data_IF_739891452056
#
_entry.id   IF_739891452056
#
_cell.length_a   1.000
_cell.length_b   1.000
_cell.length_c   1.000
_cell.angle_alpha   90.00
_cell.angle_beta   90.00
_cell.angle_gamma   90.00
#
_symmetry.space_group_name_H-M   'P 1'
#
loop_
_entity.id
_entity.type
_entity.pdbx_description
1 polymer ?
#
# COMPACT_ATOMS: atom_id res chain seq x y z
N UNK A 1 1.51 13.67 12.89
CA UNK A 1 1.33 14.71 12.65
C UNK A 1 1.46 14.37 11.14
N UNK A 2 0.40 14.51 10.66
CA UNK A 2 0.31 15.24 9.25
C UNK A 2 1.20 16.03 8.70
N UNK A 3 2.24 15.67 8.49
CA UNK A 3 3.34 16.31 7.28
C UNK A 3 2.11 17.17 6.41
N UNK A 4 2.31 18.70 6.79
CA UNK A 4 1.31 19.50 5.64
C UNK A 4 1.44 18.80 4.54
N UNK A 5 -0.09 19.00 3.85
CA UNK A 5 -0.05 18.36 2.18
C UNK A 5 0.61 19.47 1.19
N UNK A 6 1.40 20.73 1.30
CA UNK A 6 2.07 21.73 0.95
C UNK A 6 3.42 21.88 1.05
N UNK A 7 3.97 20.24 2.10
CA UNK A 7 5.43 20.22 2.05
C UNK A 7 5.50 18.60 2.09
N UNK A 8 4.75 17.98 0.94
CA UNK A 8 4.68 16.59 0.49
C UNK A 8 6.00 16.56 -0.16
N UNK A 9 6.51 15.67 -0.28
CA UNK A 9 7.83 15.58 -0.67
C UNK A 9 7.81 15.31 -2.40
N UNK A 10 7.89 16.80 -3.30
CA UNK A 10 7.12 16.51 -4.57
C UNK A 10 8.74 15.33 -5.14
N UNK A 11 8.91 15.11 -6.23
CA UNK A 11 9.67 14.42 -6.97
C UNK A 11 9.09 14.51 -8.09
N UNK A 12 10.37 14.90 -9.18
CA UNK A 12 10.19 14.31 -10.44
C UNK A 12 10.66 13.43 -11.49
N UNK A 13 9.86 13.16 -12.16
CA UNK A 13 9.98 11.71 -13.32
C UNK A 13 10.19 12.43 -14.62
N UNK A 14 11.48 12.13 -15.36
CA UNK A 14 11.78 11.84 -16.53
C UNK A 14 11.20 11.11 -17.56
N UNK A 15 9.83 11.03 -18.23
CA UNK A 15 9.66 10.58 -19.08
C UNK A 15 10.51 9.97 -20.25
N UNK A 16 9.84 8.97 -21.16
CA UNK A 16 10.74 8.55 -22.06
C UNK A 16 10.65 10.22 -23.58
N UNK A 17 9.42 10.94 -23.34
CA UNK A 17 9.15 11.91 -24.59
C UNK A 17 10.41 12.96 -23.98
N UNK A 18 11.04 13.25 -22.92
CA UNK A 18 11.93 13.73 -22.03
C UNK A 18 11.15 14.96 -21.49
N UNK A 19 10.05 14.95 -21.54
CA UNK A 19 9.12 15.66 -20.24
C UNK A 19 9.41 15.62 -18.46
N UNK A 20 8.98 16.54 -17.51
CA UNK A 20 9.25 16.13 -16.15
C UNK A 20 7.65 16.12 -15.87
N UNK A 21 7.32 15.12 -15.31
CA UNK A 21 6.05 14.85 -14.54
C UNK A 21 7.01 14.91 -12.89
N UNK A 22 5.46 15.41 -12.41
CA UNK A 22 6.13 16.03 -10.98
C UNK A 22 5.02 15.18 -10.33
N UNK A 23 5.56 14.57 -8.98
CA UNK A 23 4.51 13.29 -8.47
C UNK A 23 5.00 14.01 -6.49
N UNK A 24 4.20 13.62 -5.85
CA UNK A 24 4.43 13.69 -4.36
C UNK A 24 3.91 12.29 -3.87
N UNK A 25 4.63 11.98 -2.84
CA UNK A 25 4.31 10.86 -1.77
C UNK A 25 3.20 11.56 0.06
N UNK A 26 2.49 11.06 0.17
CA UNK A 26 1.93 11.67 1.74
C UNK A 26 3.09 10.81 2.85
N UNK A 27 3.28 11.10 4.13
CA UNK A 27 3.89 10.61 5.02
C UNK A 27 2.60 10.56 6.24
N UNK A 28 2.33 9.82 6.61
CA UNK A 28 1.73 9.95 8.42
C UNK A 28 2.85 8.93 9.16
N UNK A 29 3.01 9.22 10.10
CA UNK A 29 3.35 8.95 11.54
C UNK A 29 3.23 8.92 13.13
N UNK A 30 3.13 7.49 13.41
CA UNK A 30 2.74 7.47 14.81
C UNK A 30 4.04 6.75 15.25
N UNK A 31 4.62 7.40 16.66
CA UNK A 31 5.65 7.38 17.59
C UNK A 31 5.19 5.87 18.17
N UNK A 32 6.31 4.77 18.33
CA UNK A 32 6.47 3.99 19.28
C UNK A 32 6.46 4.00 20.51
N UNK A 33 5.99 3.50 21.44
CA UNK A 33 6.16 3.70 22.92
C UNK A 33 7.76 3.54 23.48
N UNK A 34 7.92 2.74 22.89
CA UNK A 34 9.68 1.78 23.54
C UNK A 34 10.27 2.63 23.44
N UNK A 35 10.97 2.72 24.15
CA UNK A 35 12.56 3.78 23.97
C UNK A 35 13.79 3.06 23.11
N UNK A 36 13.37 1.53 22.92
CA UNK A 36 14.86 1.17 22.65
C UNK A 36 14.73 0.76 21.21
N UNK A 37 13.06 0.87 20.83
CA UNK A 37 12.74 0.47 19.36
C UNK A 37 11.85 1.41 18.78
N UNK A 38 11.38 2.88 19.41
CA UNK A 38 10.50 3.58 18.66
C UNK A 38 11.75 4.32 17.51
N UNK A 39 12.67 3.97 17.38
CA UNK A 39 13.54 4.05 16.54
C UNK A 39 13.77 3.57 15.23
N UNK A 40 13.17 2.03 15.21
CA UNK A 40 12.73 1.22 13.99
C UNK A 40 11.41 1.38 13.55
N UNK A 41 11.19 1.03 12.09
CA UNK A 41 10.26 1.67 11.88
C UNK A 41 9.41 0.38 11.18
N UNK A 42 7.93 0.49 11.15
CA UNK A 42 7.02 -0.45 10.34
C UNK A 42 7.01 0.65 9.31
N UNK A 43 6.92 0.25 7.89
CA UNK A 43 6.30 1.09 6.98
C UNK A 43 4.86 0.59 6.43
N UNK A 44 3.81 0.99 6.34
CA UNK A 44 2.46 0.88 5.56
C UNK A 44 2.23 2.01 4.46
N UNK A 45 2.32 0.92 3.40
CA UNK A 45 2.11 2.01 2.15
C UNK A 45 1.15 1.18 1.47
N UNK A 46 0.35 2.25 1.05
CA UNK A 46 -0.52 2.15 -0.44
C UNK A 46 -0.27 3.22 -1.52
N UNK A 47 -0.06 2.70 -3.01
CA UNK A 47 -0.31 3.89 -3.53
C UNK A 47 -1.37 4.49 -4.05
N UNK A 48 -1.21 5.60 -4.48
CA UNK A 48 -2.24 6.72 -4.47
C UNK A 48 -2.90 7.60 -5.77
N UNK A 49 -1.88 6.89 -6.44
CA UNK A 49 -2.12 7.08 -8.59
C UNK A 49 -2.63 6.35 -9.10
N UNK A 50 -3.52 6.29 -9.86
CA UNK A 50 -4.00 5.60 -10.80
C UNK A 50 -4.06 6.16 -12.23
N UNK A 51 -4.68 5.54 -13.24
CA UNK A 51 -3.92 5.80 -14.86
C UNK A 51 -5.00 7.05 -15.22
N UNK A 52 -5.67 8.31 -14.40
CA UNK A 52 -6.38 9.24 -14.50
C UNK A 52 -7.56 9.00 -15.44
N UNK A 53 -7.59 10.34 -17.13
CA UNK A 53 -8.24 9.94 -17.66
C UNK A 53 -7.56 9.98 -19.05
N UNK A 54 -7.92 9.09 -20.26
CA UNK A 54 -7.41 8.34 -21.67
C UNK A 54 -8.37 9.46 -22.30
N UNK A 55 -7.71 10.42 -23.56
CA UNK A 55 -8.55 10.42 -24.80
C UNK A 55 -8.63 9.82 -25.27
N UNK A 56 -9.69 8.77 -25.88
CA UNK A 56 -9.74 7.54 -27.00
C UNK A 56 -10.64 8.31 -28.42
N UNK A 57 -10.43 7.85 -29.26
CA UNK A 57 -11.27 8.28 -31.03
C UNK A 57 -12.08 6.83 -30.83
N UNK A 58 -13.38 6.95 -30.87
CA UNK A 58 -14.38 6.26 -31.27
C UNK A 58 -15.15 6.54 -31.92
N UNK A 59 -14.97 5.61 -33.54
CA UNK A 59 -15.78 6.06 -34.82
C UNK A 59 -15.93 7.47 -35.18
N UNK A 60 -14.44 7.74 -34.72
CA UNK A 60 -14.03 9.24 -35.19
C UNK A 60 -14.52 10.35 -34.27
N UNK A 61 -15.13 9.96 -33.31
CA UNK A 61 -15.77 10.47 -32.17
C UNK A 61 -14.17 10.67 -31.17
N UNK A 62 -13.98 11.98 -30.58
CA UNK A 62 -12.70 11.90 -29.15
C UNK A 62 -14.15 11.50 -28.13
N UNK A 63 -13.62 10.51 -27.12
CA UNK A 63 -14.16 10.12 -26.05
C UNK A 63 -13.82 9.78 -24.53
N UNK A 64 -13.46 11.21 -23.55
CA UNK A 64 -12.72 10.78 -22.64
C UNK A 64 -13.12 9.51 -21.88
N UNK A 65 -12.04 8.67 -21.47
CA UNK A 65 -12.62 7.59 -20.30
C UNK A 65 -11.90 7.90 -19.10
N UNK A 66 -12.58 7.84 -17.71
CA UNK A 66 -11.67 8.00 -16.96
C UNK A 66 -11.91 6.82 -16.00
N UNK A 67 -10.16 6.43 -15.69
CA UNK A 67 -10.19 5.01 -14.99
C UNK A 67 -9.73 5.54 -13.08
N UNK A 68 -11.23 5.18 -13.18
CA UNK A 68 -11.71 5.65 -11.10
C UNK A 68 -10.56 4.84 -10.19
N UNK A 69 -10.23 3.74 -10.36
CA UNK A 69 -9.85 2.94 -9.56
C UNK A 69 -9.87 2.65 -8.09
N UNK A 70 -11.34 2.41 -8.01
CA UNK A 70 -11.88 2.22 -6.83
C UNK A 70 -11.30 1.23 -5.71
N UNK A 71 -10.71 0.00 -6.63
CA UNK A 71 -10.22 -0.67 -6.22
C UNK A 71 -8.67 -0.87 -6.41
N UNK A 72 -8.60 -0.50 -7.34
CA UNK A 72 -6.97 0.03 -7.84
C UNK A 72 -6.55 1.12 -8.08
N UNK A 73 -6.17 2.09 -6.56
CA UNK A 73 -6.05 1.28 -5.18
C UNK A 73 -6.96 2.35 -4.28
N UNK A 74 -8.16 3.07 -4.70
CA UNK A 74 -8.56 4.09 -3.47
C UNK A 74 -9.28 2.83 -2.05
N UNK A 75 -9.01 1.39 -2.32
CA UNK A 75 -9.04 0.35 -1.09
C UNK A 75 -8.23 0.51 -0.49
N UNK A 76 -7.17 0.17 -0.97
CA UNK A 76 -5.86 -0.07 -0.01
C UNK A 76 -5.37 1.13 0.45
N UNK A 77 -5.63 2.47 -0.55
CA UNK A 77 -5.30 3.58 0.56
C UNK A 77 -6.32 4.21 1.87
N UNK A 78 -7.65 3.68 1.22
CA UNK A 78 -8.60 3.76 2.53
C UNK A 78 -8.20 2.94 3.69
N UNK A 79 -8.06 1.94 3.38
CA UNK A 79 -7.38 0.53 4.59
C UNK A 79 -6.34 1.61 5.09
N UNK A 80 -4.72 1.67 4.32
CA UNK A 80 -4.03 2.36 5.07
C UNK A 80 -4.57 3.67 6.02
N UNK A 81 -5.48 4.44 5.54
CA UNK A 81 -6.07 6.06 6.44
C UNK A 81 -6.44 5.34 7.95
N UNK A 82 -7.03 4.27 7.92
CA UNK A 82 -8.26 3.82 8.69
C UNK A 82 -7.28 2.86 9.89
N UNK A 83 -6.66 2.21 9.30
CA UNK A 83 -5.25 1.21 10.25
C UNK A 83 -4.55 2.19 10.83
N UNK A 84 -4.02 3.80 10.01
CA UNK A 84 -3.37 5.10 10.68
C UNK A 84 -4.02 5.61 11.91
N UNK A 85 -5.47 5.23 11.62
CA UNK A 85 -6.52 5.90 13.13
C UNK A 85 -6.73 5.23 13.84
N UNK A 86 -6.28 3.33 13.82
CA UNK A 86 -6.49 2.60 14.72
C UNK A 86 -5.17 2.43 15.39
N UNK A 87 -4.03 2.78 14.68
CA UNK A 87 -2.78 2.63 15.21
C UNK A 87 -2.55 3.68 16.30
N UNK A 88 -2.52 4.94 15.87
CA UNK A 88 -2.93 6.75 16.21
C UNK A 88 -3.32 5.89 17.92
N UNK A 89 -4.94 5.62 17.86
CA UNK A 89 -5.86 6.00 18.88
C UNK A 89 -5.20 4.97 19.70
N UNK A 90 -4.51 3.74 19.79
CA UNK A 90 -3.80 2.40 19.89
C UNK A 90 -2.23 2.76 20.69
N UNK A 91 -1.79 3.67 20.10
CA UNK A 91 -0.08 3.70 20.25
C UNK A 91 0.18 3.28 21.77
N UNK A 92 0.15 3.58 22.61
CA UNK A 92 0.58 2.38 23.59
C UNK A 92 1.05 1.19 23.04
N UNK A 93 0.41 0.41 22.54
CA UNK A 93 0.66 -0.90 21.98
C UNK A 93 1.75 -1.23 21.09
N UNK A 94 2.03 -0.36 20.54
CA UNK A 94 3.03 -0.41 19.51
C UNK A 94 4.45 -0.01 20.07
N UNK A 95 5.16 -0.91 19.99
CA UNK A 95 7.13 -0.62 20.52
C UNK A 95 7.33 -0.26 19.62
N UNK A 96 7.45 -0.27 18.18
CA UNK A 96 8.12 0.76 17.10
C UNK A 96 7.29 1.33 16.28
N UNK A 97 7.90 2.70 15.82
CA UNK A 97 7.54 3.26 15.08
C UNK A 97 6.70 3.05 13.95
N UNK A 98 5.32 3.48 13.42
CA UNK A 98 4.80 3.21 11.74
C UNK A 98 4.62 4.42 11.21
N UNK A 99 4.97 3.98 10.18
CA UNK A 99 5.52 5.08 8.57
C UNK A 99 4.47 4.94 7.75
N UNK A 100 3.08 5.93 7.64
CA UNK A 100 2.54 5.46 6.67
C UNK A 100 2.42 6.24 5.47
N UNK A 101 2.74 5.91 4.42
CA UNK A 101 3.41 6.16 3.20
C UNK A 101 1.96 6.14 1.75
N UNK A 102 1.92 7.17 1.65
CA UNK A 102 0.99 7.00 0.22
C UNK A 102 1.88 7.10 -1.17
N UNK A 103 2.65 6.45 -1.72
CA UNK A 103 3.05 6.44 -2.79
C UNK A 103 1.92 7.17 -3.89
N UNK A 104 2.90 8.44 -4.35
CA UNK A 104 2.61 8.44 -5.71
C UNK A 104 3.41 8.38 -7.26
N UNK A 105 3.33 8.24 -8.21
CA UNK A 105 4.03 7.76 -9.69
C UNK A 105 3.91 6.07 -9.09
N UNK A 106 3.35 5.21 -8.82
CA UNK A 106 3.28 3.73 -8.91
C UNK A 106 3.01 3.23 -9.85
N UNK A 107 1.94 4.12 -10.91
CA UNK A 107 1.85 3.40 -12.87
C UNK A 107 3.30 4.01 -13.51
N UNK A 108 4.13 4.42 -13.04
CA UNK A 108 5.64 4.94 -13.51
C UNK A 108 6.80 4.05 -12.80
N UNK A 109 6.49 2.86 -12.73
CA UNK A 109 7.59 1.79 -12.47
C UNK A 109 7.78 1.98 -11.23
N UNK A 110 6.40 1.98 -9.80
CA UNK A 110 7.04 2.32 -9.01
C UNK A 110 7.91 3.21 -8.39
N UNK A 111 7.80 4.36 -8.70
CA UNK A 111 8.95 5.68 -8.84
C UNK A 111 8.74 6.53 -6.95
N UNK A 112 7.83 6.09 -6.86
CA UNK A 112 7.31 6.89 -5.56
C UNK A 112 7.85 5.62 -4.69
N UNK A 113 7.99 4.57 -4.44
CA UNK A 113 8.34 4.23 -3.23
C UNK A 113 10.05 3.85 -3.57
N UNK A 114 10.75 3.86 -4.67
CA UNK A 114 12.61 4.15 -4.76
C UNK A 114 12.71 5.31 -4.90
N UNK A 115 11.81 6.51 -4.96
CA UNK A 115 12.29 7.65 -4.44
C UNK A 115 12.42 7.73 -3.39
N UNK A 116 11.00 7.19 -1.97
CA UNK A 116 11.04 6.78 -1.10
C UNK A 116 12.33 6.64 0.01
N UNK A 117 12.83 5.25 -0.55
CA UNK A 117 13.74 4.73 0.22
C UNK A 117 15.64 5.28 -0.45
N UNK A 118 15.30 5.55 -1.69
CA UNK A 118 16.84 6.01 -1.90
C UNK A 118 17.13 7.94 -1.50
N UNK A 119 16.09 8.68 -1.50
CA UNK A 119 15.98 9.97 -1.18
C UNK A 119 15.30 10.90 -0.11
N UNK A 120 14.34 10.10 0.03
CA UNK A 120 13.55 10.57 1.35
C UNK A 120 13.58 10.47 3.04
N UNK A 121 13.96 8.98 2.73
CA UNK A 121 14.24 8.30 4.43
C UNK A 121 15.51 8.57 4.27
N UNK A 122 15.93 8.91 5.24
CA UNK A 122 17.70 8.58 5.39
C UNK A 122 18.26 7.54 6.18
N UNK A 123 17.82 7.25 6.55
CA UNK A 123 18.37 5.73 7.25
C UNK A 123 17.50 4.37 6.91
N UNK A 124 17.35 3.53 5.75
CA UNK A 124 16.83 2.65 5.28
C UNK A 124 16.99 1.67 6.33
N UNK A 125 17.85 1.30 6.50
CA UNK A 125 18.40 0.14 7.90
C UNK A 125 17.77 0.02 9.25
N UNK A 126 16.93 1.35 9.02
CA UNK A 126 16.20 1.55 10.50
C UNK A 126 14.44 0.72 9.98
N UNK A 127 14.63 0.48 8.80
CA UNK A 127 12.82 -0.05 8.38
C UNK A 127 12.57 -1.32 9.27
N UNK A 128 12.22 -2.07 9.70
CA UNK A 128 11.82 -3.39 10.20
C UNK A 128 10.96 -4.42 9.01
N UNK A 129 10.53 -3.73 8.76
CA UNK A 129 9.68 -4.36 7.62
C UNK A 129 8.61 -3.26 6.87
N UNK A 130 8.42 -3.88 5.18
CA UNK A 130 7.37 -2.95 5.09
C UNK A 130 5.44 -3.96 4.56
N UNK A 131 4.94 -3.20 4.80
CA UNK A 131 3.13 -3.52 4.75
C UNK A 131 2.59 -3.28 3.69
N UNK A 132 2.37 -3.18 2.67
CA UNK A 132 1.95 -3.21 1.24
C UNK A 132 0.14 -3.61 0.71
N UNK A 133 -0.34 -2.21 1.12
CA UNK A 133 -1.92 -2.14 0.76
C UNK A 133 -1.90 -2.29 -0.54
N UNK A 134 -2.52 -3.12 -1.22
CA UNK A 134 -2.79 -2.75 -2.73
C UNK A 134 -4.28 -3.71 -3.01
N UNK A 135 -5.13 -3.17 -3.49
CA UNK A 135 -6.48 -3.51 -4.23
C UNK A 135 -7.09 -4.41 -3.04
N UNK A 136 -7.47 -4.36 -2.14
CA UNK A 136 -8.26 -4.80 -1.04
C UNK A 136 -9.59 -4.95 -0.69
N UNK A 137 -10.64 -4.41 -2.20
CA UNK A 137 -11.72 -4.06 -2.13
C UNK A 137 -12.98 -5.17 -2.37
N UNK A 138 -12.19 -6.40 -2.69
CA UNK A 138 -13.59 -7.24 -3.59
C UNK A 138 -13.26 -8.50 -2.62
N UNK A 139 -13.42 -8.69 -1.08
CA UNK A 139 -12.82 -9.72 -0.41
C UNK A 139 -13.73 -11.35 -0.86
N UNK A 140 -14.98 -11.00 -1.85
CA UNK A 140 -15.07 -12.56 -2.55
C UNK A 140 -14.26 -13.17 -2.95
N UNK A 141 -13.22 -12.33 -3.81
CA UNK A 141 -12.15 -12.84 -4.25
C UNK A 141 -11.15 -13.75 -3.77
N UNK A 142 -11.03 -13.25 -2.79
CA UNK A 142 -9.93 -13.88 -1.62
C UNK A 142 -9.33 -13.28 -1.23
N UNK A 143 -8.67 -13.43 -0.16
CA UNK A 143 -7.16 -12.30 1.05
C UNK A 143 -6.30 -13.10 0.76
N UNK A 144 -5.32 -12.39 0.27
CA UNK A 144 -3.51 -12.93 0.22
C UNK A 144 -2.57 -12.42 0.70
N UNK A 145 -1.85 -12.95 1.00
CA UNK A 145 -0.42 -12.53 1.80
C UNK A 145 0.99 -13.13 0.66
N UNK A 146 1.67 -12.22 0.02
CA UNK A 146 3.16 -12.57 -0.86
C UNK A 146 3.89 -11.94 0.21
N UNK A 147 4.91 -12.40 0.37
CA UNK A 147 5.83 -12.36 1.79
C UNK A 147 7.60 -12.69 0.98
N UNK A 148 7.05 -12.68 -0.32
CA UNK A 148 8.68 -13.06 -0.94
C UNK A 148 9.01 -14.31 -0.49
N UNK A 149 8.77 -15.08 0.12
CA UNK A 149 9.06 -16.52 1.24
C UNK A 149 10.10 -15.86 2.30
N UNK A 150 9.70 -14.80 2.22
CA UNK A 150 10.35 -14.63 3.97
C UNK A 150 9.74 -15.42 5.03
N UNK A 151 10.69 -15.84 5.89
CA UNK A 151 10.43 -16.76 7.10
C UNK A 151 9.66 -16.15 8.43
N UNK A 152 10.63 -15.25 8.19
CA UNK A 152 9.90 -14.48 9.93
C UNK A 152 8.32 -13.91 9.57
N UNK A 153 8.05 -13.36 7.94
CA UNK A 153 6.75 -12.75 8.07
C UNK A 153 5.72 -14.00 8.21
N UNK A 154 6.12 -15.19 7.09
CA UNK A 154 5.27 -16.51 7.28
C UNK A 154 5.34 -16.74 8.28
N UNK A 155 6.08 -16.86 9.14
CA UNK A 155 5.95 -16.93 10.82
C UNK A 155 5.03 -16.40 11.64
N UNK A 156 4.83 -15.07 11.41
CA UNK A 156 3.67 -13.71 11.91
C UNK A 156 2.85 -14.52 11.42
N UNK A 157 2.26 -14.55 10.12
CA UNK A 157 0.90 -14.65 9.96
C UNK A 157 0.94 -16.48 10.33
N UNK A 158 1.50 -17.24 10.05
CA UNK A 158 0.97 -18.88 10.78
C UNK A 158 0.65 -18.52 11.73
N UNK A 159 1.46 -17.93 13.18
CA UNK A 159 0.79 -17.60 14.20
C UNK A 159 -0.50 -16.81 14.17
N UNK A 160 -0.56 -15.93 13.72
CA UNK A 160 -2.27 -14.97 13.81
C UNK A 160 -3.06 -15.92 13.21
N UNK A 161 -2.95 -16.79 11.72
CA UNK A 161 -3.86 -17.54 11.47
C UNK A 161 -4.42 -18.62 12.42
N UNK A 162 -2.85 -19.30 13.55
CA UNK A 162 -3.66 -20.09 14.69
C UNK A 162 -4.97 -19.54 15.80
N UNK A 163 -4.83 -18.34 15.78
CA UNK A 163 -5.45 -17.10 16.76
C UNK A 163 -7.02 -17.23 15.89
N UNK A 164 -8.34 -16.76 17.04
CA UNK A 164 -9.18 -16.19 15.97
C UNK A 164 -9.18 -14.86 15.53
N UNK A 165 -9.09 -15.03 14.18
CA UNK A 165 -9.50 -14.02 13.28
C UNK A 165 -10.62 -14.12 12.65
N UNK A 166 -10.59 -12.77 12.32
CA UNK A 166 -12.28 -11.91 11.10
C UNK A 166 -11.82 -12.86 9.93
N UNK A 167 -11.57 -13.08 9.66
CA UNK A 167 -10.04 -13.56 8.21
C UNK A 167 -9.20 -13.77 7.67
N UNK A 168 -8.63 -14.54 7.01
CA UNK A 168 -6.83 -15.08 7.29
C UNK A 168 -6.72 -15.04 5.82
N UNK A 169 -5.38 -15.08 5.59
CA UNK A 169 -5.07 -14.85 4.03
C UNK A 169 -4.05 -16.11 3.26
N UNK A 170 -4.39 -16.13 2.52
CA UNK A 170 -3.82 -17.40 1.65
C UNK A 170 -2.44 -16.85 1.43
N UNK A 171 -1.35 -17.58 2.62
CA UNK A 171 0.41 -16.80 1.81
C UNK A 171 0.42 -17.54 0.36
N UNK A 172 0.60 -16.78 -0.82
CA UNK A 172 0.88 -17.35 -2.21
C UNK A 172 2.28 -17.08 -2.27
N UNK A 173 3.08 -18.80 -2.84
CA UNK A 173 4.61 -18.93 -3.12
C UNK A 173 4.73 -17.39 -4.34
N UNK A 174 3.96 -17.48 -5.23
CA UNK A 174 4.12 -16.73 -6.56
C UNK A 174 3.77 -15.01 -6.27
N UNK A 175 4.65 -14.02 -6.60
CA UNK A 175 3.90 -12.42 -6.65
C UNK A 175 2.42 -12.24 -7.50
N UNK A 176 1.44 -11.68 -7.31
CA UNK A 176 0.49 -11.88 -7.60
C UNK A 176 0.41 -10.86 -8.98
N UNK A 177 0.98 -9.63 -8.85
CA UNK A 177 1.76 -8.69 -10.02
C UNK A 177 2.40 -7.74 -9.13
N UNK A 178 3.26 -7.31 -9.72
CA UNK A 178 4.35 -6.05 -9.09
C UNK A 178 3.43 -4.81 -8.58
N UNK A 179 4.08 -4.71 -7.03
CA UNK A 179 3.24 -3.17 -6.40
C UNK A 179 4.74 -2.83 -5.59
N UNK A 180 4.20 -2.09 -4.93
CA UNK A 180 5.34 -0.70 -4.16
C UNK A 180 5.95 -1.79 -3.24
N UNK A 181 5.80 -2.52 -2.72
CA UNK A 181 6.97 -3.33 -2.08
C UNK A 181 8.06 -3.79 -2.52
N UNK A 182 8.23 -4.22 -4.18
CA UNK A 182 9.16 -4.51 -5.00
C UNK A 182 10.78 -3.66 -4.65
N UNK A 183 9.99 -2.38 -4.24
CA UNK A 183 11.41 -1.01 -3.91
C UNK A 183 11.94 -1.93 -2.59
N UNK A 184 10.99 -1.82 -1.32
CA UNK A 184 11.50 -2.95 -0.06
C UNK A 184 12.42 -3.71 -0.20
N UNK A 185 11.87 -4.94 -1.16
CA UNK A 185 12.18 -6.37 -1.30
C UNK A 185 13.50 -6.02 -1.84
N UNK A 186 13.70 -5.51 -2.88
CA UNK A 186 15.33 -4.84 -3.37
C UNK A 186 16.35 -4.53 -2.69
N UNK A 187 16.06 -4.02 -1.85
CA UNK A 187 16.79 -3.26 -0.34
C UNK A 187 16.69 -4.48 0.60
N UNK A 188 16.63 -5.21 0.42
CA UNK A 188 16.30 -6.72 1.41
C UNK A 188 15.52 -5.90 3.02
N UNK A 189 14.71 -5.03 2.69
CA UNK A 189 13.73 -4.97 3.81
C UNK A 189 12.21 -6.32 3.95
N UNK A 190 12.43 -6.71 4.47
CA UNK A 190 11.11 -7.79 4.58
C UNK A 190 10.25 -6.84 4.05
N UNK A 191 9.28 -7.41 3.07
CA UNK A 191 7.98 -6.72 2.70
C UNK A 191 6.78 -7.77 2.92
N UNK A 192 5.47 -7.71 2.89
CA UNK A 192 4.48 -8.31 2.42
C UNK A 192 3.54 -7.68 1.92
N UNK A 193 3.05 -7.97 1.01
CA UNK A 193 1.54 -7.58 -0.13
C UNK A 193 0.27 -8.16 0.53
N UNK A 194 -0.52 -7.88 0.93
CA UNK A 194 -1.87 -7.85 1.14
C UNK A 194 -2.66 -7.50 0.15
N UNK A 195 -3.37 -8.46 -0.46
CA UNK A 195 -4.38 -8.03 -1.61
C UNK A 195 -5.60 -9.02 -2.02
N UNK A 196 -6.78 -8.56 -2.28
CA UNK A 196 -7.60 -9.18 -2.51
C UNK A 196 -7.78 -10.17 -4.16
N UNK A 197 -6.27 -9.45 -4.72
CA UNK A 197 -5.63 -10.26 -6.02
C UNK A 197 -6.57 -9.36 -7.23
N UNK A 198 -6.28 -9.98 -8.46
CA UNK A 198 -6.61 -9.68 -9.55
C UNK A 198 -8.15 -9.59 -9.97
N UNK A 199 -8.86 -8.70 -10.49
CA UNK A 199 -10.48 -8.67 -11.05
C UNK A 199 -10.49 -7.80 -12.48
N UNK A 200 -11.53 -8.30 -12.96
CA UNK A 200 -12.09 -8.07 -14.54
C UNK A 200 -12.10 -6.49 -14.76
N UNK A 201 -12.04 -5.66 -13.78
CA UNK A 201 -12.51 -4.48 -14.33
C UNK A 201 -10.93 -3.78 -13.97
N UNK A 202 -10.06 -4.28 -13.59
CA UNK A 202 -8.80 -3.32 -12.84
C UNK A 202 -8.31 -2.80 -14.20
N UNK A 203 -7.90 -1.80 -14.23
CA UNK A 203 -7.40 -0.52 -15.23
C UNK A 203 -8.38 -0.41 -16.25
N UNK A 204 -9.73 -0.45 -16.00
CA UNK A 204 -10.82 0.09 -16.43
C UNK A 204 -11.72 0.65 -16.43
N UNK A 205 -12.76 2.02 -17.19
CA UNK A 205 -13.65 2.53 -16.41
C UNK A 205 -14.77 2.01 -15.01
N UNK A 206 -14.86 0.56 -15.17
CA UNK A 206 -15.37 -0.01 -14.48
C UNK A 206 -15.18 -0.46 -12.80
N UNK A 207 -13.74 0.27 -12.78
CA UNK A 207 -13.25 -0.15 -11.70
C UNK A 207 -14.12 1.12 -11.11
N UNK A 208 -15.00 0.85 -10.14
CA UNK A 208 -15.73 2.36 -9.18
C UNK A 208 -16.04 1.47 -7.98
N UNK A 209 -16.80 2.62 -7.26
CA UNK A 209 -17.19 1.36 -5.86
C UNK A 209 -18.34 0.97 -5.51
N UNK A 210 -18.78 0.80 -7.03
CA UNK A 210 -20.13 -0.21 -6.86
C UNK A 210 -19.59 -1.55 -6.70
N UNK A 211 -17.80 -1.70 -6.94
CA UNK A 211 -17.69 -3.62 -7.03
C UNK A 211 -16.77 -3.35 -5.25
N UNK A 212 -17.27 -2.80 -4.42
CA UNK A 212 -16.45 -2.35 -3.30
C UNK A 212 -17.19 -3.41 -2.34
N UNK A 213 -16.44 -4.36 -1.53
CA UNK A 213 -17.20 -5.21 -0.56
C UNK A 213 -16.84 -4.50 0.70
N UNK A 214 -17.69 -3.24 1.42
CA UNK A 214 -16.94 -3.18 2.53
C UNK A 214 -17.18 -4.01 3.80
N UNK A 215 -18.17 -4.56 3.58
CA UNK A 215 -17.94 -5.76 5.18
C UNK A 215 -16.52 -6.61 4.86
N UNK A 216 -16.36 -6.96 3.78
CA UNK A 216 -14.57 -8.19 3.79
C UNK A 216 -13.70 -6.74 4.11
N UNK A 217 -13.62 -5.39 3.84
CA UNK A 217 -12.73 -4.81 3.78
C UNK A 217 -12.84 -4.56 5.54
N UNK A 218 -13.80 -4.43 6.26
CA UNK A 218 -13.81 -4.18 7.71
C UNK A 218 -12.93 -5.42 8.20
N UNK A 219 -12.87 -6.65 8.19
CA UNK A 219 -12.65 -7.98 8.23
C UNK A 219 -11.05 -7.92 8.30
N UNK A 220 -10.40 -7.61 6.98
CA UNK A 220 -9.65 -7.40 6.55
C UNK A 220 -8.42 -6.52 7.54
N UNK A 221 -9.32 -5.46 7.17
CA UNK A 221 -8.36 -4.11 7.98
C UNK A 221 -8.55 -4.75 9.68
N UNK A 222 -9.22 -5.33 10.43
CA UNK A 222 -8.90 -6.49 11.83
C UNK A 222 -7.37 -6.74 11.81
N UNK A 223 -7.68 -7.84 10.92
CA UNK A 223 -6.73 -8.75 10.47
C UNK A 223 -5.23 -8.01 10.42
N UNK A 224 -5.15 -7.04 9.66
CA UNK A 224 -4.02 -6.06 8.97
C UNK A 224 -3.59 -5.10 10.04
N UNK A 225 -4.65 -4.76 11.26
CA UNK A 225 -4.42 -4.12 12.51
C UNK A 225 -3.54 -5.17 13.23
N UNK A 226 -3.75 -6.16 13.41
CA UNK A 226 -3.26 -7.77 14.57
C UNK A 226 -2.29 -8.07 14.21
N UNK A 227 -1.93 -7.59 12.63
CA UNK A 227 -0.77 -8.13 12.20
C UNK A 227 0.55 -6.65 11.82
N UNK A 228 0.15 -5.79 12.29
CA UNK A 228 0.95 -4.86 12.14
C UNK A 228 1.47 -3.99 13.81
N UNK A 229 0.40 -4.77 14.80
CA UNK A 229 0.89 -5.32 16.26
C UNK A 229 1.80 -5.72 16.76
#
# INVERSE_FOLDING_TARGET
DVISPDQGDLFGIKTESGDTLTSRKVIGFVQGYDTDLRDRYIVVGARLDNLGSMTVTVDGLKTERVYYGANGNASGLAMMLELARMVQTNSVLFRRSVLFVAFGASTESFAGSWYFLNRSFGDVDSIDAMINLDMLGIGSNGFYAYTASNADLNSIISRLNGELQPVQPEVTASEPYPSDHRAFYSKEIPAVMFTTGKYPEHNTEKDTESIIEYDAMERELEYLYNFTL
#
